data_IF_091968105658
#
_entry.id   IF_091968105658
#
_cell.length_a   1.000
_cell.length_b   1.000
_cell.length_c   1.000
_cell.angle_alpha   90.00
_cell.angle_beta   90.00
_cell.angle_gamma   90.00
#
_symmetry.space_group_name_H-M   'P 1'
#
loop_
_entity.id
_entity.type
_entity.pdbx_description
1 polymer ?
#
# COMPACT_ATOMS: atom_id res chain seq x y z
N UNK A 1 -19.26 25.34 43.69
CA UNK A 1 -18.14 25.77 44.22
C UNK A 1 -16.83 24.64 43.32
N UNK A 2 -16.09 25.42 42.62
CA UNK A 2 -14.88 24.77 42.07
C UNK A 2 -13.98 24.75 42.83
N UNK A 3 -13.34 24.04 42.99
CA UNK A 3 -12.11 23.88 43.68
C UNK A 3 -10.50 24.47 42.92
N UNK A 4 -10.35 25.36 43.75
CA UNK A 4 -9.29 26.23 43.68
C UNK A 4 -7.74 25.78 42.16
N UNK A 5 -7.65 26.19 41.52
CA UNK A 5 -6.31 25.29 40.66
C UNK A 5 -5.44 26.62 41.43
N UNK A 6 -4.91 25.87 42.02
CA UNK A 6 -3.87 25.80 42.88
C UNK A 6 -2.33 26.15 41.94
N UNK A 7 -2.12 27.42 41.82
CA UNK A 7 -0.84 27.02 40.84
C UNK A 7 0.31 27.11 41.62
N UNK A 8 0.92 26.24 42.08
CA UNK A 8 2.09 25.94 42.62
C UNK A 8 3.49 25.89 41.79
N UNK A 9 3.42 26.94 41.20
CA UNK A 9 4.61 26.35 39.77
C UNK A 9 5.30 27.73 39.58
N UNK A 10 5.18 28.70 40.27
CA UNK A 10 6.71 29.94 40.05
C UNK A 10 7.62 29.17 40.26
N UNK A 11 8.24 28.32 39.55
CA UNK A 11 9.41 28.08 38.98
C UNK A 11 10.52 29.34 38.79
N UNK A 12 11.36 29.96 39.75
CA UNK A 12 11.78 31.06 40.31
C UNK A 12 12.31 30.96 38.56
N UNK A 13 12.43 31.62 37.69
CA UNK A 13 13.02 32.03 36.75
C UNK A 13 14.46 32.37 36.70
N UNK A 14 15.45 31.55 37.05
CA UNK A 14 16.49 32.33 37.23
C UNK A 14 17.14 32.87 35.73
N UNK A 15 17.46 34.47 36.16
CA UNK A 15 17.83 35.23 35.31
C UNK A 15 18.96 34.41 34.39
N UNK A 16 18.82 34.61 32.91
CA UNK A 16 19.67 34.49 32.05
C UNK A 16 21.10 35.05 32.52
N UNK A 17 22.62 33.37 32.85
CA UNK A 17 23.47 33.81 32.84
C UNK A 17 24.26 34.51 31.53
N UNK A 18 24.69 35.59 31.26
CA UNK A 18 24.85 36.53 29.89
C UNK A 18 26.32 36.40 29.23
N UNK A 19 26.79 35.24 29.79
CA UNK A 19 28.68 35.21 29.19
C UNK A 19 28.76 33.83 28.77
N UNK A 20 27.98 32.90 28.29
CA UNK A 20 28.00 31.32 28.41
C UNK A 20 27.49 30.72 26.53
N UNK A 21 28.04 31.36 25.76
CA UNK A 21 27.74 31.02 24.36
C UNK A 21 27.33 29.65 23.97
N UNK A 22 27.70 28.69 25.10
CA UNK A 22 27.39 27.17 24.52
C UNK A 22 26.69 26.78 25.67
N UNK A 23 25.77 27.06 25.94
CA UNK A 23 24.78 26.22 27.32
C UNK A 23 24.98 24.42 26.75
N UNK A 24 25.73 23.58 27.63
CA UNK A 24 24.94 22.07 27.40
C UNK A 24 24.30 21.90 28.19
N UNK A 25 24.14 22.23 29.04
CA UNK A 25 22.60 21.66 29.55
C UNK A 25 21.60 21.81 29.00
N UNK A 26 21.47 23.16 27.75
CA UNK A 26 20.44 23.33 27.42
C UNK A 26 19.75 22.67 25.90
N UNK A 27 21.30 22.04 25.36
CA UNK A 27 21.57 21.45 24.27
C UNK A 27 20.86 19.82 24.62
N UNK A 28 21.23 19.16 26.00
CA UNK A 28 21.13 18.16 26.31
C UNK A 28 19.80 17.76 27.16
N UNK A 29 18.87 18.85 26.81
CA UNK A 29 17.80 18.92 27.49
C UNK A 29 16.91 18.38 27.09
N UNK A 30 16.05 17.34 27.74
CA UNK A 30 14.92 16.85 26.89
C UNK A 30 13.49 17.71 27.59
N UNK A 31 12.86 17.90 26.80
CA UNK A 31 11.50 18.59 26.64
C UNK A 31 10.35 17.75 26.67
N UNK A 32 10.20 17.81 28.00
CA UNK A 32 8.36 16.95 28.16
C UNK A 32 7.19 17.60 28.55
N UNK A 33 6.35 17.22 27.69
CA UNK A 33 4.82 18.16 27.75
C UNK A 33 4.48 17.37 29.44
N UNK A 34 3.72 18.61 30.31
CA UNK A 34 3.81 18.59 31.68
C UNK A 34 1.92 17.76 30.79
N UNK A 35 1.84 16.55 31.40
CA UNK A 35 0.31 15.89 31.01
C UNK A 35 -0.54 15.89 31.86
N UNK A 36 -1.51 16.19 31.61
CA UNK A 36 -2.77 15.95 32.51
C UNK A 36 -3.81 14.84 32.89
N UNK A 37 -3.86 13.93 33.89
CA UNK A 37 -4.46 12.81 33.37
C UNK A 37 -5.90 13.02 33.85
N UNK A 38 -7.04 13.24 32.91
CA UNK A 38 -8.42 12.74 33.12
C UNK A 38 -8.92 11.80 33.80
N UNK A 39 -9.28 12.24 34.87
CA UNK A 39 -10.19 10.30 35.10
C UNK A 39 -11.69 10.72 35.08
N UNK A 40 -12.08 10.36 33.71
CA UNK A 40 -13.67 10.57 33.08
C UNK A 40 -13.56 8.75 32.75
N UNK A 41 -14.73 7.70 32.88
CA UNK A 41 -14.77 6.90 32.37
C UNK A 41 -15.38 7.16 31.13
N UNK A 42 -16.09 8.36 30.87
CA UNK A 42 -16.31 8.22 29.06
C UNK A 42 -15.52 8.44 28.08
N UNK A 43 -14.55 9.36 28.51
CA UNK A 43 -13.45 9.67 27.81
C UNK A 43 -12.68 8.51 27.42
N UNK A 44 -12.01 8.36 28.72
CA UNK A 44 -11.36 6.55 28.71
C UNK A 44 -11.99 5.56 27.84
N UNK A 45 -13.60 5.52 27.65
CA UNK A 45 -14.01 4.44 26.79
C UNK A 45 -13.81 5.03 25.75
N UNK A 46 -14.16 6.16 25.01
CA UNK A 46 -14.00 6.69 23.66
C UNK A 46 -12.70 6.75 23.39
N UNK A 47 -11.23 7.22 23.87
CA UNK A 47 -10.05 6.79 23.94
C UNK A 47 -9.62 5.38 23.30
N UNK A 48 -10.37 4.42 23.94
CA UNK A 48 -10.02 2.78 24.18
C UNK A 48 -10.64 2.82 22.77
N UNK A 49 -11.90 2.67 22.39
CA UNK A 49 -12.43 2.33 21.39
C UNK A 49 -11.83 2.84 20.03
N UNK A 50 -11.76 3.99 20.01
CA UNK A 50 -10.64 4.96 19.02
C UNK A 50 -9.43 3.98 19.01
N UNK A 51 -8.80 3.99 19.91
CA UNK A 51 -7.21 3.18 19.24
C UNK A 51 -7.77 1.90 18.87
N UNK A 52 -8.71 0.65 19.30
CA UNK A 52 -8.97 -0.15 19.28
C UNK A 52 -9.78 -0.44 17.59
N UNK A 53 -10.15 0.86 17.16
CA UNK A 53 -10.17 0.45 15.75
C UNK A 53 -9.44 0.60 14.97
N UNK A 54 -8.72 1.89 15.41
CA UNK A 54 -7.83 1.80 14.47
C UNK A 54 -6.45 0.53 14.34
N UNK A 55 -6.08 -0.20 15.70
CA UNK A 55 -5.56 -0.91 15.24
C UNK A 55 -6.33 -2.26 14.74
N UNK A 56 -7.24 -2.44 14.50
CA UNK A 56 -8.03 -3.72 14.12
C UNK A 56 -7.98 -3.65 12.49
N UNK A 57 -8.17 -2.29 12.00
CA UNK A 57 -8.33 -1.87 10.96
C UNK A 57 -6.82 -2.02 10.09
N UNK A 58 -5.94 -1.69 11.06
CA UNK A 58 -4.18 -1.53 11.17
C UNK A 58 -4.21 -3.06 10.36
N UNK A 59 -4.47 -3.96 11.54
CA UNK A 59 -4.59 -5.63 11.67
C UNK A 59 -4.93 -6.38 10.47
N UNK A 60 -6.38 -5.77 10.17
CA UNK A 60 -7.33 -6.53 9.11
C UNK A 60 -6.67 -6.07 7.53
N UNK A 61 -6.63 -4.76 7.52
CA UNK A 61 -5.72 -4.29 6.08
C UNK A 61 -4.71 -4.45 6.16
N UNK A 62 -3.48 -4.43 6.64
CA UNK A 62 -2.52 -4.40 6.34
C UNK A 62 -1.49 -5.87 6.58
N UNK A 63 -2.03 -6.83 7.29
CA UNK A 63 -1.39 -8.26 7.96
C UNK A 63 -2.65 -9.15 7.12
N UNK A 64 -3.96 -8.91 6.93
CA UNK A 64 -4.93 -9.81 6.20
C UNK A 64 -4.94 -9.43 4.53
N UNK A 65 -5.21 -8.47 3.83
CA UNK A 65 -5.43 -8.12 3.29
C UNK A 65 -4.31 -7.41 1.62
N UNK A 66 -3.35 -7.03 2.21
CA UNK A 66 -2.19 -6.80 1.80
C UNK A 66 -1.06 -7.63 1.84
N UNK A 67 -1.22 -8.49 2.96
CA UNK A 67 -0.15 -9.73 3.09
C UNK A 67 1.33 -8.87 3.69
N UNK A 68 1.37 -7.95 3.67
CA UNK A 68 2.86 -6.72 4.25
C UNK A 68 3.29 -7.86 5.29
N UNK A 69 3.54 -8.46 5.84
CA UNK A 69 3.91 -9.55 6.82
C UNK A 69 4.84 -10.00 5.88
N UNK A 70 4.19 -10.50 4.91
CA UNK A 70 5.05 -11.82 3.67
C UNK A 70 5.99 -10.94 2.88
N UNK A 71 6.92 -11.43 2.45
CA UNK A 71 7.90 -11.13 1.41
C UNK A 71 7.52 -11.72 0.19
N UNK A 72 6.73 -11.19 -0.68
CA UNK A 72 6.24 -11.31 -1.86
C UNK A 72 7.03 -11.15 -3.13
N UNK A 73 7.97 -12.24 -4.15
CA UNK A 73 8.64 -12.38 -4.56
C UNK A 73 7.73 -12.39 -5.63
N UNK A 74 8.47 -11.45 -7.03
CA UNK A 74 7.09 -11.51 -8.29
C UNK A 74 7.77 -12.94 -9.15
N UNK A 75 6.61 -13.04 -9.06
CA UNK A 75 6.46 -14.41 -10.13
C UNK A 75 7.00 -14.25 -11.77
N UNK A 76 7.84 -15.37 -11.61
CA UNK A 76 8.15 -14.84 -13.34
C UNK A 76 7.65 -16.33 -14.24
N UNK A 77 6.93 -15.82 -14.80
CA UNK A 77 5.90 -16.77 -15.62
C UNK A 77 6.88 -16.73 -17.15
N UNK A 78 6.67 -17.44 -17.64
CA UNK A 78 6.81 -17.95 -19.05
C UNK A 78 5.76 -18.71 -19.62
N UNK A 79 4.79 -18.25 -20.47
CA UNK A 79 3.51 -18.79 -21.53
C UNK A 79 3.81 -19.25 -22.57
N UNK A 80 3.78 -20.71 -22.53
CA UNK A 80 4.01 -20.97 -23.95
C UNK A 80 2.59 -21.58 -24.83
N UNK A 81 1.89 -20.87 -25.81
CA UNK A 81 0.55 -20.96 -26.65
C UNK A 81 0.45 -22.08 -27.43
N UNK A 82 0.62 -22.92 -27.35
CA UNK A 82 0.59 -24.31 -28.77
C UNK A 82 -1.03 -24.17 -29.46
N UNK A 83 -1.06 -24.05 -30.29
CA UNK A 83 -2.46 -23.55 -31.52
C UNK A 83 -2.89 -24.93 -32.15
N UNK A 84 -3.59 -25.64 -32.35
CA UNK A 84 -4.06 -26.61 -33.20
C UNK A 84 -5.23 -26.75 -33.86
N UNK A 85 -5.03 -26.04 -35.06
CA UNK A 85 -6.45 -25.53 -36.20
C UNK A 85 -6.19 -26.08 -37.43
N UNK A 86 -7.04 -26.65 -38.08
CA UNK A 86 -7.23 -27.03 -39.43
C UNK A 86 -8.72 -26.00 -39.93
N UNK A 87 -8.62 -25.16 -40.79
CA UNK A 87 -9.74 -24.15 -41.27
C UNK A 87 -9.93 -24.52 -43.16
N UNK A 88 -11.50 -24.43 -43.28
CA UNK A 88 -11.53 -24.38 -44.90
C UNK A 88 -12.20 -23.35 -44.79
N UNK A 89 -12.47 -22.58 -45.84
CA UNK A 89 -13.45 -20.63 -46.43
C UNK A 89 -14.27 -21.42 -46.94
N UNK A 90 -15.21 -20.77 -46.71
CA UNK A 90 -16.85 -21.79 -47.21
C UNK A 90 -16.49 -20.60 -48.93
N UNK A 91 -15.59 -19.79 -49.47
CA UNK A 91 -15.51 -19.30 -50.81
C UNK A 91 -14.53 -19.91 -51.89
N UNK A 92 -13.57 -20.69 -51.11
CA UNK A 92 -12.57 -21.52 -51.61
C UNK A 92 -12.28 -22.39 -51.42
N UNK A 93 -13.18 -23.23 -52.05
CA UNK A 93 -13.14 -24.69 -51.60
C UNK A 93 -12.05 -25.98 -51.96
N UNK A 94 -10.99 -25.32 -52.68
CA UNK A 94 -9.72 -26.01 -52.81
C UNK A 94 -8.69 -25.58 -51.32
N UNK A 95 -8.68 -24.68 -50.36
CA UNK A 95 -7.76 -24.12 -49.97
C UNK A 95 -8.31 -24.63 -48.31
N UNK A 96 -7.20 -25.00 -48.06
CA UNK A 96 -6.50 -25.17 -46.36
C UNK A 96 -6.16 -24.68 -45.81
N UNK A 97 -6.69 -24.05 -44.73
CA UNK A 97 -5.60 -23.50 -43.53
C UNK A 97 -5.62 -23.91 -42.38
N UNK A 98 -4.33 -24.15 -42.37
CA UNK A 98 -3.48 -24.71 -41.10
C UNK A 98 -2.68 -23.96 -40.17
N UNK A 99 -2.14 -23.85 -38.85
CA UNK A 99 -1.20 -23.56 -37.94
C UNK A 99 -0.53 -22.74 -38.70
N UNK A 100 -0.01 -22.73 -39.23
CA UNK A 100 1.23 -21.52 -39.74
C UNK A 100 0.39 -20.03 -40.69
N UNK A 101 -0.71 -20.78 -41.57
CA UNK A 101 -1.27 -19.90 -42.29
C UNK A 101 -2.07 -18.94 -41.54
N UNK A 102 -2.46 -19.25 -40.51
CA UNK A 102 -3.61 -18.27 -39.64
C UNK A 102 -3.28 -18.01 -37.86
N UNK A 103 -1.88 -18.05 -38.19
CA UNK A 103 -0.86 -17.45 -36.85
C UNK A 103 -0.15 -16.67 -37.47
N UNK A 104 -0.22 -15.36 -36.19
CA UNK A 104 0.99 -14.24 -36.72
C UNK A 104 1.00 -13.58 -35.26
N UNK A 105 2.92 -13.96 -35.07
CA UNK A 105 3.91 -14.29 -35.44
C UNK A 105 3.94 -15.89 -35.15
N UNK A 106 4.65 -16.45 -35.77
CA UNK A 106 4.75 -17.67 -35.62
C UNK A 106 5.46 -18.41 -33.84
N UNK A 107 5.65 -17.55 -33.35
CA UNK A 107 6.15 -17.99 -31.90
C UNK A 107 5.94 -16.88 -31.31
N UNK A 108 4.97 -16.46 -30.62
CA UNK A 108 4.85 -15.54 -29.59
C UNK A 108 4.54 -16.42 -27.82
N UNK A 109 5.62 -15.60 -27.11
CA UNK A 109 5.34 -16.14 -25.56
C UNK A 109 4.07 -15.82 -24.67
N UNK A 110 3.57 -14.47 -24.67
CA UNK A 110 2.62 -13.69 -24.42
C UNK A 110 1.31 -13.51 -24.69
N UNK A 111 1.14 -13.94 -26.50
CA UNK A 111 -0.19 -13.66 -26.95
C UNK A 111 -0.54 -14.22 -27.76
N UNK A 112 -1.54 -14.58 -28.68
CA UNK A 112 -1.81 -15.58 -29.68
C UNK A 112 -2.42 -14.85 -30.76
N UNK A 113 -2.12 -14.53 -31.47
CA UNK A 113 -3.66 -13.95 -32.80
C UNK A 113 -3.77 -15.26 -33.84
N UNK A 114 -4.88 -15.64 -33.92
CA UNK A 114 -5.66 -16.42 -34.54
C UNK A 114 -6.37 -15.68 -36.02
N UNK A 115 -6.31 -15.45 -37.16
CA UNK A 115 -7.18 -14.90 -38.28
C UNK A 115 -8.22 -15.39 -38.45
N UNK A 116 -9.02 -14.91 -37.77
CA UNK A 116 -10.88 -15.33 -37.90
C UNK A 116 -11.27 -14.91 -39.53
N UNK A 117 -10.98 -13.83 -40.01
CA UNK A 117 -11.29 -13.45 -41.37
C UNK A 117 -10.50 -12.52 -42.20
N UNK A 118 -10.30 -12.92 -43.24
CA UNK A 118 -9.90 -12.11 -44.72
C UNK A 118 -10.49 -11.43 -45.59
N UNK A 119 -10.13 -10.13 -46.04
CA UNK A 119 -10.65 -9.22 -46.94
C UNK A 119 -9.34 -9.61 -47.58
N UNK A 120 -9.27 -8.95 -48.76
CA UNK A 120 -8.96 -9.22 -49.88
C UNK A 120 -8.78 -8.28 -51.23
N UNK A 121 -8.37 -7.17 -51.19
CA UNK A 121 -9.35 -5.87 -52.07
C UNK A 121 -8.06 -6.47 -53.57
N UNK A 122 -8.77 -6.51 -54.59
CA UNK A 122 -7.86 -6.53 -55.96
C UNK A 122 -7.25 -5.37 -56.35
#
# INVERSE_FOLDING_TARGET
>A
ELPGIVDEGDEERRPPRRDQKWDWDNICSYKTFKIVNIRDRYLGGAYWITVLCVVMITVIFIFHIDGRHTRQDPGLGTAVTRISVKAHAKGDKSKIYDEADLRFPAIEPAGAFLMTRRIVQK
#
